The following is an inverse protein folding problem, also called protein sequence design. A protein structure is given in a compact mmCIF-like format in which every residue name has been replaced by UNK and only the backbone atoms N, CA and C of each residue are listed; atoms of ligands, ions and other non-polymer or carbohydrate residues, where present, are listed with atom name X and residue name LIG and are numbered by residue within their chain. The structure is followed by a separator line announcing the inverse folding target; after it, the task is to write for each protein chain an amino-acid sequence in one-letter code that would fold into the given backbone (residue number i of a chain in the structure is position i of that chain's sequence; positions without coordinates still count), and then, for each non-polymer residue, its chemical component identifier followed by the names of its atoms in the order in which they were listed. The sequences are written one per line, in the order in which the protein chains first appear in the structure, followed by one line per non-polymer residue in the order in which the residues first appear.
data_IF_882444512582
#
_entry.id   IF_882444512582
#
_cell.length_a   1.000
_cell.length_b   1.000
_cell.length_c   1.000
_cell.angle_alpha   90.00
_cell.angle_beta   90.00
_cell.angle_gamma   90.00
#
_symmetry.space_group_name_H-M   'P 1'
#
loop_
_entity.id
_entity.type
_entity.pdbx_description
1 polymer ?
#
# COMPACT_ATOMS: atom_id res chain seq x y z
N UNK A 1 1.80 12.36 -17.33
CA UNK A 1 1.00 13.18 -17.32
C UNK A 1 -0.05 12.81 -18.48
N UNK A 2 0.78 13.00 -19.24
CA UNK A 2 0.17 13.08 -20.98
C UNK A 2 -0.38 11.30 -21.42
N UNK A 3 -0.23 10.22 -20.74
CA UNK A 3 -0.67 8.76 -21.10
C UNK A 3 -1.77 8.84 -20.56
N UNK A 4 -1.86 9.40 -19.08
CA UNK A 4 -2.95 9.40 -18.15
C UNK A 4 -4.35 10.63 -19.14
N UNK A 5 -4.14 11.33 -19.56
CA UNK A 5 -4.72 12.28 -20.14
C UNK A 5 -4.97 11.68 -20.87
N UNK A 6 -4.95 10.54 -22.00
CA UNK A 6 -5.07 10.22 -23.39
C UNK A 6 -6.00 9.85 -22.99
N UNK A 7 -5.79 8.69 -21.90
CA UNK A 7 -6.58 7.46 -21.47
C UNK A 7 -8.17 8.35 -21.22
N UNK A 8 -7.81 9.43 -20.46
CA UNK A 8 -9.32 9.88 -19.89
C UNK A 8 -10.01 8.54 -18.71
N UNK A 9 -9.42 8.31 -17.73
CA UNK A 9 -9.57 7.70 -17.00
C UNK A 9 -10.18 8.92 -15.87
N UNK A 10 -11.15 8.34 -14.78
CA UNK A 10 -11.94 9.65 -13.92
C UNK A 10 -10.85 9.38 -12.54
N UNK A 11 -10.92 8.04 -12.44
CA UNK A 11 -9.89 7.62 -11.31
C UNK A 11 -8.48 6.82 -11.34
N UNK A 12 -7.80 7.05 -10.48
CA UNK A 12 -6.56 6.60 -11.01
C UNK A 12 -6.46 5.96 -9.50
N UNK A 13 -5.27 4.57 -9.59
CA UNK A 13 -4.61 3.95 -8.40
C UNK A 13 -3.09 4.32 -8.19
N UNK A 14 -2.80 4.40 -7.53
CA UNK A 14 -0.88 4.98 -7.13
C UNK A 14 -0.43 3.85 -6.49
N UNK A 15 0.38 2.92 -6.92
CA UNK A 15 0.93 1.91 -6.13
C UNK A 15 2.14 1.65 -5.82
N UNK A 16 2.82 1.53 -4.77
CA UNK A 16 4.31 1.49 -4.43
C UNK A 16 4.60 0.43 -5.26
N UNK A 17 6.03 -0.03 -5.70
CA UNK A 17 6.68 -0.99 -6.94
C UNK A 17 7.40 -2.39 -5.63
N UNK A 18 7.57 -2.12 -4.12
CA UNK A 18 8.31 -3.12 -3.57
C UNK A 18 7.69 -3.64 -2.50
N UNK A 19 5.63 -3.70 -2.59
CA UNK A 19 4.98 -4.18 -1.63
C UNK A 19 4.74 -5.75 -2.36
N UNK A 20 4.43 -6.66 -1.30
CA UNK A 20 4.25 -7.72 -1.81
C UNK A 20 2.80 -7.72 -0.96
N UNK A 21 1.67 -8.14 -1.42
CA UNK A 21 0.31 -8.43 -0.85
C UNK A 21 -1.10 -9.13 -1.97
N UNK A 22 -1.78 -9.32 -1.32
CA UNK A 22 -3.13 -9.62 -2.28
C UNK A 22 -4.42 -8.69 -1.95
N UNK A 23 -5.05 -7.82 -2.66
CA UNK A 23 -6.43 -6.65 -2.78
C UNK A 23 -7.02 -6.53 -3.22
N UNK A 24 -8.42 -6.27 -3.11
CA UNK A 24 -9.39 -5.73 -4.11
C UNK A 24 -9.33 -4.53 -3.81
N UNK A 25 -9.04 -3.84 -5.07
CA UNK A 25 -9.06 -2.75 -5.21
C UNK A 25 -10.18 -2.13 -5.59
N UNK A 26 -11.17 -2.73 -5.76
CA UNK A 26 -12.52 -2.02 -6.34
C UNK A 26 -13.11 -1.89 -5.15
N UNK A 27 -12.91 -2.27 -3.72
CA UNK A 27 -13.12 -1.87 -2.47
C UNK A 27 -12.62 -0.86 -1.80
N UNK A 28 -11.40 -0.14 -2.07
CA UNK A 28 -11.21 0.58 -1.83
C UNK A 28 -11.41 2.41 -2.75
N UNK A 29 -11.18 1.67 -4.26
CA UNK A 29 -11.97 2.17 -4.98
C UNK A 29 -13.88 2.88 -5.03
N UNK A 30 -14.20 2.05 -4.30
CA UNK A 30 -15.71 1.84 -3.75
C UNK A 30 -15.56 3.16 -2.43
N UNK A 31 -15.51 2.70 -1.61
CA UNK A 31 -15.07 3.89 -0.87
C UNK A 31 -14.77 4.77 -1.18
N UNK A 32 -13.47 5.26 -1.68
CA UNK A 32 -13.09 6.61 -2.19
C UNK A 32 -14.31 7.23 -2.70
N UNK A 33 -14.92 6.83 -3.68
CA UNK A 33 -16.39 7.42 -4.65
C UNK A 33 -17.46 7.65 -3.68
N UNK A 34 -17.53 7.14 -2.80
CA UNK A 34 -19.20 7.05 -1.48
C UNK A 34 -18.30 7.88 -0.86
N UNK A 35 -17.28 8.40 -0.56
CA UNK A 35 -16.96 9.06 0.32
C UNK A 35 -16.74 10.49 -0.42
N UNK A 36 -16.94 10.69 -1.35
CA UNK A 36 -16.34 11.73 -2.44
C UNK A 36 -14.94 12.80 -1.65
N UNK A 37 -13.96 11.77 -1.43
CA UNK A 37 -12.68 12.59 -1.08
C UNK A 37 -11.94 12.41 -2.42
N UNK A 38 -10.95 13.24 -1.78
CA UNK A 38 -9.61 13.93 -2.52
C UNK A 38 -8.59 12.87 -3.18
N UNK A 39 -8.01 12.38 -1.40
CA UNK A 39 -7.14 11.06 -1.77
C UNK A 39 -8.35 9.83 -0.60
N UNK A 40 -8.03 8.64 -1.05
CA UNK A 40 -8.00 7.67 -0.50
C UNK A 40 -6.57 6.75 -0.22
N UNK A 41 -6.19 6.48 1.33
CA UNK A 41 -4.94 6.19 1.67
C UNK A 41 -5.35 4.98 1.96
N UNK A 42 -4.29 3.76 1.34
CA UNK A 42 -4.41 2.27 2.30
C UNK A 42 -3.45 2.16 3.39
N UNK A 43 -3.94 1.83 3.81
CA UNK A 43 -3.07 1.75 5.83
C UNK A 43 -3.19 0.48 6.22
N UNK A 44 -2.54 0.23 7.48
CA UNK A 44 -2.42 -0.99 8.04
C UNK A 44 -2.63 -0.57 9.65
N UNK A 45 -3.15 -1.40 10.37
CA UNK A 45 -2.69 -1.47 11.98
C UNK A 45 -1.50 -1.97 11.82
N UNK A 46 -0.45 -1.52 13.20
CA UNK A 46 0.92 -1.62 13.34
C UNK A 46 1.03 -1.28 14.70
N UNK A 47 2.13 -2.27 15.49
CA UNK A 47 2.49 -1.23 16.51
C UNK A 47 2.88 0.02 17.01
N UNK A 48 2.84 0.55 17.26
CA UNK A 48 2.96 2.43 17.25
C UNK A 48 4.85 2.11 17.09
N UNK A 49 5.24 1.67 18.21
CA UNK A 49 6.74 1.33 17.93
C UNK A 49 7.41 0.85 16.57
N UNK A 50 6.83 0.21 15.93
CA UNK A 50 7.25 0.03 14.20
C UNK A 50 6.59 0.65 13.48
N UNK A 51 5.61 1.45 13.41
CA UNK A 51 5.09 2.60 13.09
C UNK A 51 6.60 3.72 12.99
N UNK A 52 7.53 3.99 13.28
CA UNK A 52 8.29 5.12 12.99
C UNK A 52 9.21 5.04 11.52
N UNK A 53 9.18 3.69 10.76
CA UNK A 53 9.80 3.65 9.90
C UNK A 53 8.81 3.81 8.54
N UNK A 54 7.41 4.42 8.72
CA UNK A 54 6.37 4.49 7.89
C UNK A 54 5.82 5.91 7.73
N UNK A 55 4.40 6.46 6.64
CA UNK A 55 4.59 7.66 6.70
C UNK A 55 2.82 7.44 7.74
N UNK A 56 2.85 7.74 8.85
CA UNK A 56 1.50 7.65 9.72
C UNK A 56 0.45 8.85 9.94
N UNK A 57 -0.48 7.97 9.75
CA UNK A 57 -2.23 9.05 10.06
C UNK A 57 -2.52 9.02 11.53
N UNK A 58 -2.81 10.40 11.51
CA UNK A 58 -3.68 10.72 12.33
C UNK A 58 -5.39 10.90 11.96
N UNK A 59 -6.64 10.12 12.76
CA UNK A 59 -7.80 10.02 12.29
C UNK A 59 -8.92 10.26 13.04
N UNK A 60 -9.81 10.70 12.54
CA UNK A 60 -10.78 10.68 13.47
C UNK A 60 -11.78 9.16 13.82
N UNK A 61 -12.59 9.28 14.51
CA UNK A 61 -13.65 8.41 14.31
C UNK A 61 -14.50 7.46 13.36
N UNK A 62 -14.07 8.52 11.94
CA UNK A 62 -14.64 7.97 11.07
C UNK A 62 -13.84 7.73 9.67
N UNK A 63 -12.65 7.61 10.38
CA UNK A 63 -11.14 7.21 9.22
C UNK A 63 -11.43 7.96 8.64
N UNK A 64 -11.57 9.46 8.89
CA UNK A 64 -11.04 10.71 8.20
C UNK A 64 -9.53 11.35 8.68
N UNK A 65 -8.63 11.50 7.26
CA UNK A 65 -7.25 11.96 7.91
C UNK A 65 -6.98 13.05 8.34
N UNK A 66 -7.02 13.75 9.75
CA UNK A 66 -6.91 14.97 10.04
C UNK A 66 -5.31 15.45 9.91
N UNK A 67 -3.98 14.40 10.19
CA UNK A 67 -2.70 14.32 9.86
C UNK A 67 -2.30 13.58 8.86
N UNK A 68 -0.93 13.57 8.14
CA UNK A 68 0.04 12.86 7.69
C UNK A 68 1.60 13.20 8.10
N UNK A 69 1.90 12.22 9.02
CA UNK A 69 3.56 12.69 9.70
C UNK A 69 4.66 11.48 8.65
N UNK A 70 5.26 11.71 8.18
CA UNK A 70 6.35 11.16 7.37
C UNK A 70 7.28 10.66 8.35
N UNK A 71 7.42 9.43 8.71
CA UNK A 71 8.54 8.76 9.83
C UNK A 71 8.45 9.46 11.02
N UNK A 72 7.62 10.08 11.36
CA UNK A 72 7.37 10.18 12.84
C UNK A 72 8.27 9.44 14.03
N UNK A 73 9.01 10.15 14.72
CA UNK A 73 9.66 9.55 16.36
C UNK A 73 8.75 8.86 17.17
N UNK A 74 7.39 9.81 17.20
CA UNK A 74 6.49 9.57 18.38
C UNK A 74 4.98 9.71 17.21
N UNK A 75 4.49 8.26 16.78
CA UNK A 75 3.37 7.64 16.07
C UNK A 75 2.34 8.70 16.67
N UNK A 76 1.48 8.56 15.93
CA UNK A 76 0.24 8.91 16.35
C UNK A 76 -0.90 7.84 16.82
N UNK A 77 -1.52 7.06 17.87
CA UNK A 77 -1.51 6.41 18.54
C UNK A 77 -3.83 6.10 17.54
N UNK A 78 -3.97 4.78 17.36
CA UNK A 78 -5.24 4.67 16.34
C UNK A 78 -6.49 5.12 18.14
N UNK A 79 -7.59 6.34 16.95
CA UNK A 79 -8.56 6.75 18.78
C UNK A 79 -9.19 5.59 19.08
N UNK A 80 -9.05 5.44 20.47
CA UNK A 80 -9.68 3.97 21.56
C UNK A 80 -8.37 2.78 21.19
N UNK A 81 -7.38 2.73 20.60
CA UNK A 81 -6.26 1.82 21.01
C UNK A 81 -5.24 2.89 20.29
N UNK A 82 -4.60 3.24 21.52
CA UNK A 82 -2.96 4.49 21.66
C UNK A 82 -1.74 3.28 21.43
N UNK A 83 -1.88 1.63 21.58
CA UNK A 83 -0.63 0.96 21.17
C UNK A 83 -0.90 0.95 20.03
N UNK A 84 -1.69 0.81 18.80
CA UNK A 84 -1.36 0.88 17.57
C UNK A 84 -1.61 2.36 16.79
N UNK A 85 -0.53 2.17 15.74
CA UNK A 85 -0.59 3.79 14.53
C UNK A 85 -1.02 2.68 13.61
N UNK A 86 -1.64 4.28 12.63
CA UNK A 86 -1.94 3.97 11.08
C UNK A 86 -1.19 3.94 10.64
N UNK A 87 -0.33 3.17 9.73
CA UNK A 87 0.91 3.09 8.50
C UNK A 87 0.24 2.86 7.03
N UNK A 88 0.56 4.14 6.45
CA UNK A 88 0.80 4.43 5.08
C UNK A 88 1.14 3.10 4.10
N UNK A 89 0.25 2.54 3.33
CA UNK A 89 0.87 1.42 2.69
C UNK A 89 1.18 1.70 0.96
N UNK A 90 1.63 3.25 0.88
CA UNK A 90 2.27 3.97 -0.49
C UNK A 90 0.95 3.37 -1.17
N UNK A 91 -0.29 2.92 -0.79
CA UNK A 91 -1.53 3.01 -1.94
C UNK A 91 -2.39 3.98 -2.21
N UNK A 92 -2.72 4.96 -2.65
CA UNK A 92 -3.40 5.80 -3.15
C UNK A 92 -4.12 5.80 -4.37
N UNK A 93 -5.69 6.14 -4.03
CA UNK A 93 -6.91 6.82 -4.75
C UNK A 93 -7.29 7.73 -5.09
N UNK A 94 -7.08 8.61 -6.52
CA UNK A 94 -7.20 10.04 -6.58
C UNK A 94 -8.06 9.87 -7.48
N UNK A 95 -9.08 11.20 -7.71
CA UNK A 95 -9.65 11.88 -8.71
C UNK A 95 -8.40 12.05 -9.72
N UNK A 96 -8.43 11.83 -10.99
CA UNK A 96 -7.42 11.97 -11.99
C UNK A 96 -7.07 13.80 -12.38
N UNK A 97 -8.17 14.36 -12.64
CA UNK A 97 -8.08 15.63 -12.69
C UNK A 97 -7.23 16.34 -11.79
N UNK A 98 -7.74 16.24 -10.33
CA UNK A 98 -7.40 16.74 -9.07
C UNK A 98 -5.56 16.06 -8.56
N UNK A 99 -5.38 14.63 -9.20
CA UNK A 99 -3.82 14.18 -8.78
C UNK A 99 -3.26 14.96 -9.42
N UNK A 100 -3.89 15.42 -10.93
CA UNK A 100 -2.80 15.90 -12.47
C UNK A 100 -2.55 17.53 -11.83
N UNK A 101 -3.41 18.32 -10.83
CA UNK A 101 -3.33 19.37 -10.71
C UNK A 101 -2.37 19.52 -9.23
N UNK A 102 -2.44 18.73 -8.34
CA UNK A 102 -1.35 18.08 -7.44
C UNK A 102 0.03 18.05 -8.04
N UNK A 103 0.07 17.15 -9.03
CA UNK A 103 2.03 17.04 -9.61
C UNK A 103 2.37 18.54 -9.84
N UNK A 104 1.37 19.51 -10.61
CA UNK A 104 1.96 19.81 -11.46
C UNK A 104 2.15 21.24 -10.55
N UNK A 105 1.02 21.51 -9.25
CA UNK A 105 1.79 22.73 -8.49
C UNK A 105 2.99 21.65 -7.98
N UNK A 106 3.03 21.09 -7.10
CA UNK A 106 4.39 19.97 -7.18
C UNK A 106 5.78 20.22 -7.58
N UNK A 107 5.37 20.17 -8.87
CA UNK A 107 6.48 20.40 -10.15
C UNK A 107 6.94 21.96 -9.66
N UNK A 108 6.32 22.54 -10.32
CA UNK A 108 6.15 23.81 -9.44
C UNK A 108 7.21 24.71 -8.43
N UNK A 109 6.99 23.56 -7.76
CA UNK A 109 7.69 24.21 -6.49
C UNK A 109 9.57 23.67 -6.09
N UNK A 110 10.12 24.45 -6.38
CA UNK A 110 11.59 24.27 -6.31
C UNK A 110 12.11 23.44 -5.18
N UNK A 111 11.56 23.80 -3.55
CA UNK A 111 11.65 23.14 -2.23
C UNK A 111 11.08 21.92 -2.59
N UNK A 112 10.25 20.96 -3.19
CA UNK A 112 9.33 20.23 -3.16
C UNK A 112 10.25 18.64 -3.63
N UNK A 113 10.72 18.05 -2.44
CA UNK A 113 11.31 16.26 -2.79
C UNK A 113 10.75 15.47 -3.61
N UNK A 114 9.78 15.99 -4.62
CA UNK A 114 9.06 15.09 -5.68
C UNK A 114 8.63 13.46 -4.76
N UNK A 115 7.82 13.81 -3.50
CA UNK A 115 7.73 12.34 -2.69
C UNK A 115 6.58 12.83 -2.00
N UNK A 116 5.57 11.64 -2.61
CA UNK A 116 4.46 11.25 -2.23
C UNK A 116 4.46 11.66 -0.69
N UNK A 117 5.11 10.83 -0.19
CA UNK A 117 4.35 11.08 1.72
C UNK A 117 5.39 12.30 1.98
N UNK A 118 6.46 12.83 1.87
CA UNK A 118 6.40 14.35 2.41
C UNK A 118 6.18 15.52 1.61
N UNK A 119 5.74 15.33 0.47
CA UNK A 119 5.17 16.65 -0.13
C UNK A 119 3.52 16.35 -0.37
N UNK A 120 3.05 15.88 -1.20
CA UNK A 120 1.76 15.97 -2.05
C UNK A 120 0.76 15.36 -1.14
N UNK A 121 0.73 14.07 -0.39
CA UNK A 121 0.08 13.91 0.54
C UNK A 121 -0.34 14.52 2.28
N UNK A 122 0.78 15.04 2.73
CA UNK A 122 0.43 16.19 3.59
C UNK A 122 -0.31 17.62 3.17
N UNK A 123 0.22 17.94 1.96
CA UNK A 123 -0.86 18.83 0.96
C UNK A 123 -1.70 18.85 0.64
N UNK A 124 -2.07 17.43 0.75
CA UNK A 124 -3.69 17.24 0.39
C UNK A 124 -4.30 16.98 1.78
N UNK A 125 -3.76 16.46 3.14
CA UNK A 125 -4.29 16.05 3.97
C UNK A 125 -5.00 17.73 4.90
N UNK A 126 -4.09 18.45 4.37
CA UNK A 126 -4.21 20.07 5.50
C UNK A 126 -4.86 21.11 4.14
N UNK A 127 -5.83 20.89 2.94
CA UNK A 127 -6.31 21.22 2.31
C UNK A 127 -7.46 20.57 1.48
N UNK A 128 -7.86 19.39 2.19
CA UNK A 128 -8.74 18.75 1.04
C UNK A 128 -9.45 17.44 2.11
N UNK A 129 -9.93 16.59 1.61
CA UNK A 129 -10.64 15.73 2.05
C UNK A 129 -10.02 14.22 1.81
N UNK A 130 -8.81 13.74 3.33
CA UNK A 130 -8.84 12.80 2.68
C UNK A 130 -8.97 11.51 3.76
N UNK A 131 -9.14 10.52 3.51
CA UNK A 131 -9.80 9.25 4.29
C UNK A 131 -8.74 7.68 4.41
N UNK A 132 -8.69 7.22 5.23
CA UNK A 132 -8.19 5.71 5.58
C UNK A 132 -8.91 4.58 5.18
N UNK A 133 -8.10 4.24 4.36
CA UNK A 133 -8.91 2.91 3.60
C UNK A 133 -8.24 1.28 4.45
N UNK A 134 -8.60 1.04 5.61
CA UNK A 134 -8.37 -0.09 6.20
C UNK A 134 -7.64 -1.59 5.52
N UNK A 135 -6.64 -1.94 5.31
CA UNK A 135 -6.28 -3.30 4.52
C UNK A 135 -6.82 -4.33 4.63
N UNK A 136 -7.31 -4.23 6.25
CA UNK A 136 -8.14 -5.88 6.34
C UNK A 136 -9.32 -5.67 5.62
N UNK A 137 -9.79 -4.71 5.26
CA UNK A 137 -11.09 -4.14 4.64
C UNK A 137 -11.33 -4.51 3.20
N UNK A 138 -10.20 -5.01 2.49
CA UNK A 138 -9.87 -5.19 0.92
C UNK A 138 -8.64 -6.19 0.93
N UNK A 139 -8.68 -6.84 2.07
CA UNK A 139 -7.05 -8.06 2.01
C UNK A 139 -7.86 -8.91 1.51
N UNK A 140 -7.26 -10.11 0.29
CA UNK A 140 -7.11 -11.10 -0.25
C UNK A 140 -6.43 -12.17 0.82
N UNK A 141 -7.65 -13.12 1.56
CA UNK A 141 -6.96 -13.92 2.67
C UNK A 141 -7.37 -15.29 2.24
N UNK A 142 -6.03 -15.94 1.95
CA UNK A 142 -6.72 -17.60 1.78
C UNK A 142 -7.41 -18.79 2.77
N UNK A 143 -7.70 -18.20 3.75
CA UNK A 143 -8.78 -18.62 4.81
C UNK A 143 -8.85 -17.85 6.09
N UNK A 144 -10.57 -17.12 6.23
CA UNK A 144 -11.40 -16.28 6.37
C UNK A 144 -10.49 -15.99 8.08
N UNK A 145 -10.21 -16.72 8.55
CA UNK A 145 -9.32 -16.52 10.18
C UNK A 145 -7.32 -16.10 9.62
N UNK A 146 -7.29 -16.10 8.18
CA UNK A 146 -5.77 -15.94 8.32
C UNK A 146 -5.36 -14.30 7.94
N UNK A 147 -4.25 -14.06 8.99
CA UNK A 147 -4.14 -12.69 8.93
C UNK A 147 -3.58 -12.13 7.55
N UNK A 148 -4.07 -10.53 7.94
CA UNK A 148 -3.41 -9.78 6.42
C UNK A 148 -2.08 -9.83 6.00
N UNK A 149 -1.78 -10.45 4.88
CA UNK A 149 -0.16 -10.67 4.82
C UNK A 149 0.07 -8.98 4.07
N UNK A 150 0.81 -8.52 4.21
CA UNK A 150 1.80 -7.66 4.02
C UNK A 150 2.76 -7.41 3.87
N UNK A 151 4.09 -7.27 2.58
CA UNK A 151 5.60 -6.98 3.56
C UNK A 151 6.35 -6.16 2.66
N UNK A 152 6.92 -4.85 3.01
CA UNK A 152 7.84 -3.63 2.32
C UNK A 152 8.45 -5.18 2.33
N UNK A 153 9.55 -5.00 1.08
CA UNK A 153 11.02 -5.52 0.41
C UNK A 153 11.47 -4.30 0.21
N UNK A 154 11.88 -3.14 0.36
CA UNK A 154 12.57 -2.31 0.13
C UNK A 154 14.28 -1.96 0.43
N UNK A 155 14.31 -3.28 1.60
CA UNK A 155 16.05 -3.75 1.79
C UNK A 155 16.25 -5.11 1.13
N UNK A 156 17.46 -5.26 1.08
CA UNK A 156 18.20 -6.87 0.68
C UNK A 156 17.53 -7.90 2.15
N UNK A 157 17.23 -7.28 3.61
CA UNK A 157 17.28 -8.41 4.29
C UNK A 157 15.77 -8.95 3.93
N UNK A 158 14.58 -7.69 3.94
CA UNK A 158 13.23 -7.80 3.68
C UNK A 158 12.92 -8.45 2.20
N UNK A 159 13.71 -8.31 1.67
CA UNK A 159 13.68 -9.50 0.34
C UNK A 159 13.99 -10.73 0.70
N UNK A 160 14.95 -10.57 0.92
CA UNK A 160 15.51 -11.99 1.12
C UNK A 160 14.02 -12.74 2.41
N UNK A 161 14.19 -12.24 3.35
CA UNK A 161 13.35 -12.78 4.44
C UNK A 161 11.69 -13.48 3.43
N UNK A 162 11.15 -12.38 2.87
CA UNK A 162 9.72 -12.57 2.07
C UNK A 162 10.72 -14.00 1.06
N UNK A 163 11.17 -14.31 0.37
CA UNK A 163 11.62 -15.10 -0.05
C UNK A 163 11.89 -16.89 0.31
N UNK A 164 12.42 -16.50 1.32
CA UNK A 164 12.68 -17.42 2.65
C UNK A 164 10.94 -18.15 2.99
N UNK A 165 9.87 -17.28 3.81
CA UNK A 165 8.82 -17.09 3.69
C UNK A 165 7.95 -17.89 2.97
N UNK A 166 8.35 -18.10 1.74
CA UNK A 166 7.53 -18.21 0.65
C UNK A 166 8.20 -20.05 0.34
N UNK A 167 9.07 -20.55 0.98
CA UNK A 167 9.87 -21.79 0.96
C UNK A 167 8.73 -22.45 1.80
N UNK A 168 8.17 -21.99 3.03
CA UNK A 168 7.59 -22.55 3.89
C UNK A 168 6.13 -23.80 3.52
N UNK A 169 5.98 -24.68 3.49
CA UNK A 169 5.09 -25.89 3.38
C UNK A 169 4.00 -25.12 3.57
N UNK A 170 3.44 -24.00 4.20
CA UNK A 170 2.24 -23.05 4.53
C UNK A 170 2.78 -21.81 4.55
N UNK A 171 2.70 -21.19 3.34
CA UNK A 171 3.25 -19.82 3.63
C UNK A 171 2.16 -19.20 3.94
N UNK A 172 2.43 -17.88 4.64
CA UNK A 172 1.28 -16.90 5.17
C UNK A 172 0.50 -16.30 3.50
N UNK A 173 1.27 -16.35 2.90
CA UNK A 173 0.85 -15.68 1.33
C UNK A 173 0.69 -16.81 0.36
N UNK A 174 -0.49 -17.23 -0.21
CA UNK A 174 -0.88 -18.85 -0.80
C UNK A 174 -0.99 -18.07 -2.21
N UNK A 175 0.26 -18.68 -2.71
CA UNK A 175 0.74 -18.65 -4.10
C UNK A 175 -0.12 -19.20 -4.93
N UNK A 176 -0.84 -20.34 -4.48
CA UNK A 176 -1.68 -21.57 -5.43
C UNK A 176 -3.49 -21.19 -5.24
N UNK A 177 -3.26 -19.96 -4.43
CA UNK A 177 -4.54 -19.33 -4.81
C UNK A 177 -5.74 -18.96 -6.25
N UNK A 178 -6.18 -20.16 -6.57
CA UNK A 178 -6.81 -19.78 -8.01
C UNK A 178 -8.50 -19.17 -7.72
N UNK A 179 -8.70 -18.81 -6.71
CA UNK A 179 -10.20 -17.37 -6.72
C UNK A 179 -9.68 -16.33 -6.61
N UNK A 180 -8.00 -15.97 -6.18
CA UNK A 180 -7.14 -14.77 -6.41
C UNK A 180 -5.83 -15.15 -6.94
N UNK A 181 -5.69 -15.32 -8.23
CA UNK A 181 -4.63 -15.95 -8.95
C UNK A 181 -3.57 -14.91 -8.97
N UNK A 182 -2.52 -14.54 -8.55
CA UNK A 182 -1.65 -13.82 -9.11
C UNK A 182 -0.90 -13.79 -10.36
N UNK A 183 -1.19 -13.30 -11.15
CA UNK A 183 -0.73 -13.48 -12.86
C UNK A 183 0.96 -12.64 -12.98
N UNK A 184 1.52 -13.89 -13.50
CA UNK A 184 2.71 -13.27 -13.99
C UNK A 184 3.07 -13.89 -15.28
N UNK A 185 4.20 -13.66 -15.62
CA UNK A 185 4.38 -14.05 -17.10
C UNK A 185 5.36 -15.53 -16.90
N UNK A 186 4.33 -16.56 -17.65
CA UNK A 186 5.19 -17.90 -16.99
C UNK A 186 5.69 -18.13 -18.80
N UNK A 187 7.16 -18.15 -18.09
CA UNK A 187 8.50 -18.63 -19.40
C UNK A 187 7.74 -20.29 -19.66
N UNK A 188 8.16 -21.08 -20.33
CA UNK A 188 8.43 -22.41 -20.66
C UNK A 188 9.74 -22.62 -20.99
N UNK A 189 10.00 -22.64 -19.57
CA UNK A 189 11.52 -23.51 -19.20
C UNK A 189 11.48 -24.78 -18.93
N UNK A 190 12.56 -25.73 -19.25
CA UNK A 190 13.11 -27.11 -19.17
C UNK A 190 12.70 -27.33 -17.71
N UNK A 191 12.52 -28.50 -17.48
CA UNK A 191 12.58 -29.57 -16.00
C UNK A 191 13.46 -29.03 -15.51
N UNK A 192 13.81 -28.48 -13.95
CA UNK A 192 15.17 -28.29 -13.23
C UNK A 192 16.02 -29.90 -13.23
N UNK A 193 17.01 -30.04 -13.08
CA UNK A 193 18.31 -30.49 -13.25
C UNK A 193 18.92 -30.37 -12.12
N UNK A 194 19.51 -31.30 -11.26
CA UNK A 194 20.04 -31.20 -9.94
C UNK A 194 21.49 -31.76 -10.74
N UNK A 195 22.26 -30.95 -9.97
CA UNK A 195 23.64 -31.51 -11.19
C UNK A 195 24.47 -32.12 -10.18
N UNK A 196 24.05 -32.92 -8.61
CA UNK A 196 24.76 -33.82 -8.10
C UNK A 196 23.26 -35.12 -7.55
N UNK A 197 23.37 -36.14 -7.76
CA UNK A 197 22.34 -36.95 -7.17
C UNK A 197 22.73 -37.20 -5.56
N UNK A 198 21.94 -38.18 -5.40
CA UNK A 198 21.92 -38.38 -3.76
C UNK A 198 23.26 -39.18 -3.16
N UNK A 199 24.95 -39.58 -4.34
CA UNK A 199 25.83 -39.57 -3.95
C UNK A 199 26.88 -38.86 -3.99
N UNK A 200 26.40 -37.66 -4.29
CA UNK A 200 27.36 -36.76 -4.63
C UNK A 200 27.44 -35.85 -5.87
#
# INVERSE_FOLDING_TARGET
LDIIETHGVKYMVVLAGDHIYKMDYELMLQQHVDSGADVTIGCLEVPRMEATGFGVMHVDTQDRITAFLEKPKDPPGIPGNESMALASMGIYVFETNFLADQLRRDAADPKSSRDFGKDIIPNIVNGGKAVAHRFTNSCVRSAQEAEAYWRDVGTVDAYWEANIDLTQTLPALDLYDRDWPIWTYGEVTPPAKFVHDIDG
#
